data_IF_625448669321
#
_entry.id   IF_625448669321
#
_cell.length_a   1.000
_cell.length_b   1.000
_cell.length_c   1.000
_cell.angle_alpha   90.00
_cell.angle_beta   90.00
_cell.angle_gamma   90.00
#
_symmetry.space_group_name_H-M   'P 1'
#
loop_
_entity.id
_entity.type
_entity.pdbx_description
1 polymer ?
#
# COMPACT_ATOMS: atom_id res chain seq x y z
N UNK A 1 -3.26 11.95 -7.36
CA UNK A 1 -3.02 11.19 -6.19
C UNK A 1 -2.79 9.81 -6.69
N UNK A 2 -1.71 9.10 -6.26
CA UNK A 2 -1.61 7.62 -6.53
C UNK A 2 -2.05 6.78 -6.19
N UNK A 3 -3.48 7.19 -5.15
CA UNK A 3 -4.69 5.95 -4.40
C UNK A 3 -4.67 5.41 -5.50
N UNK A 4 -5.55 5.83 -6.95
CA UNK A 4 -5.89 4.81 -7.73
C UNK A 4 -5.04 3.53 -8.28
N UNK A 5 -3.61 4.77 -8.58
CA UNK A 5 -2.41 3.54 -9.22
C UNK A 5 -1.97 2.68 -8.30
N UNK A 6 -2.38 2.56 -6.69
CA UNK A 6 -1.84 1.80 -6.05
C UNK A 6 -2.84 0.77 -5.85
N UNK A 7 -4.11 0.43 -6.15
CA UNK A 7 -5.35 -0.03 -6.47
C UNK A 7 -5.17 -0.98 -7.15
N UNK A 8 -5.11 -0.41 -8.97
CA UNK A 8 -4.84 -1.47 -10.18
C UNK A 8 -3.60 -2.11 -10.12
N UNK A 9 -4.20 -3.14 -10.70
CA UNK A 9 -3.13 -4.49 -10.64
C UNK A 9 -1.78 -4.16 -11.65
N UNK A 10 -2.09 -3.06 -12.49
CA UNK A 10 -1.16 -3.12 -13.67
C UNK A 10 0.19 -1.92 -13.77
N UNK A 11 -0.02 -1.77 -12.14
CA UNK A 11 0.72 -0.04 -12.17
C UNK A 11 1.72 -0.23 -10.93
N UNK A 12 3.26 -0.12 -11.55
CA UNK A 12 4.50 -0.41 -10.52
C UNK A 12 4.22 0.27 -9.40
N UNK A 13 3.48 1.26 -8.93
CA UNK A 13 3.06 1.90 -7.63
C UNK A 13 2.56 0.66 -6.30
N UNK A 14 1.97 -0.04 -6.83
CA UNK A 14 0.83 -0.75 -6.29
C UNK A 14 1.90 -2.01 -6.12
N UNK A 15 3.03 -3.10 -6.53
CA UNK A 15 4.20 -3.97 -6.34
C UNK A 15 5.38 -3.08 -5.57
N UNK A 16 5.86 -2.00 -6.09
CA UNK A 16 6.45 -1.19 -4.81
C UNK A 16 6.26 -0.67 -3.07
N UNK A 17 5.03 -0.39 -3.35
CA UNK A 17 3.85 -0.02 -1.98
C UNK A 17 4.01 -1.27 -0.88
N UNK A 18 3.73 -2.58 -1.83
CA UNK A 18 3.54 -4.17 -1.14
C UNK A 18 4.72 -4.51 -0.82
N UNK A 19 6.24 -4.13 -1.74
CA UNK A 19 7.72 -4.12 -1.08
C UNK A 19 7.57 -3.64 0.09
N UNK A 20 7.45 -2.18 0.48
CA UNK A 20 7.77 -1.57 1.57
C UNK A 20 7.13 -2.06 2.54
N UNK A 21 5.71 -2.35 2.57
CA UNK A 21 5.05 -2.95 3.42
C UNK A 21 5.42 -4.47 3.81
N UNK A 22 5.89 -5.26 2.76
CA UNK A 22 6.87 -6.51 3.13
C UNK A 22 7.99 -6.38 3.95
N UNK A 23 8.88 -5.18 3.95
CA UNK A 23 9.88 -4.70 4.08
C UNK A 23 9.66 -4.10 5.82
N UNK A 24 8.69 -4.36 6.14
CA UNK A 24 8.40 -3.73 7.27
C UNK A 24 8.33 -2.03 7.79
N UNK A 25 8.19 -1.26 6.55
CA UNK A 25 8.01 0.44 6.83
C UNK A 25 6.21 0.31 6.79
N UNK A 26 6.35 1.27 8.08
CA UNK A 26 5.48 1.63 8.82
C UNK A 26 4.22 2.04 7.69
N UNK A 27 2.97 1.52 7.31
CA UNK A 27 1.73 1.77 6.23
C UNK A 27 1.83 3.45 6.00
N UNK A 28 1.70 4.40 7.61
CA UNK A 28 1.45 5.27 7.63
C UNK A 28 2.51 6.47 7.27
N UNK A 29 4.07 6.05 7.19
CA UNK A 29 4.89 6.18 6.16
C UNK A 29 4.76 6.22 4.51
N UNK A 30 4.07 4.82 4.11
CA UNK A 30 3.74 4.72 3.08
C UNK A 30 2.75 5.21 2.55
N UNK A 31 1.82 6.20 3.25
CA UNK A 31 0.46 6.83 2.84
C UNK A 31 1.42 8.24 2.32
N UNK A 32 2.51 8.54 3.20
CA UNK A 32 2.81 9.83 3.21
C UNK A 32 3.59 9.49 1.62
N UNK A 33 4.40 8.78 1.25
CA UNK A 33 5.53 8.64 0.17
C UNK A 33 4.34 8.79 -0.99
N UNK A 34 3.08 7.97 -1.42
CA UNK A 34 2.62 7.96 -2.22
C UNK A 34 1.40 8.94 -2.35
N UNK A 35 1.19 9.84 -1.26
CA UNK A 35 -0.13 10.64 -1.55
C UNK A 35 -1.21 9.81 -1.77
N UNK A 36 -1.17 8.90 -0.47
CA UNK A 36 -2.73 7.91 -0.11
C UNK A 36 -3.50 7.44 0.89
N UNK A 37 -4.34 7.35 1.01
CA UNK A 37 -5.11 7.16 2.21
C UNK A 37 -4.52 5.75 2.56
N UNK A 38 -4.55 5.42 4.68
CA UNK A 38 -4.54 4.68 4.78
C UNK A 38 -5.80 3.22 4.74
N UNK A 39 -7.07 3.61 4.16
CA UNK A 39 -7.72 2.63 3.47
C UNK A 39 -7.23 2.16 2.52
N UNK A 40 -6.46 2.70 1.56
CA UNK A 40 -6.37 2.43 -0.28
C UNK A 40 -4.99 0.93 0.60
N UNK A 41 -3.96 1.33 1.11
CA UNK A 41 -3.27 0.68 1.66
C UNK A 41 -4.14 -1.06 2.17
N UNK A 42 -4.97 -0.71 3.52
CA UNK A 42 -5.32 -1.89 4.13
C UNK A 42 -6.56 -2.34 2.74
N UNK A 43 -7.21 -1.65 1.95
CA UNK A 43 -7.90 -2.62 1.33
C UNK A 43 -7.04 -3.59 0.17
N UNK A 44 -5.47 -3.05 -0.17
CA UNK A 44 -5.04 -3.80 -1.29
C UNK A 44 -3.75 -4.55 -0.42
N UNK A 45 -3.44 -4.11 0.51
CA UNK A 45 -2.54 -4.95 1.35
C UNK A 45 -3.27 -5.73 2.90
N UNK A 46 -4.20 -6.33 3.03
CA UNK A 46 -4.97 -6.63 4.53
C UNK A 46 -4.14 -6.81 5.24
N UNK A 47 -4.04 -6.60 6.56
CA UNK A 47 -2.92 -7.21 7.70
C UNK A 47 -3.39 -8.59 7.74
N UNK A 48 -2.72 -9.69 7.79
CA UNK A 48 -3.37 -11.18 8.03
C UNK A 48 -4.41 -11.28 9.00
N UNK A 49 -5.49 -11.79 9.29
CA UNK A 49 -5.85 -12.20 10.64
C UNK A 49 -4.94 -13.26 10.81
N UNK A 50 -4.76 -13.59 12.16
CA UNK A 50 -3.72 -14.64 12.61
C UNK A 50 -4.96 -15.64 12.52
N UNK A 51 -4.43 -16.61 11.85
CA UNK A 51 -5.58 -17.71 12.33
C UNK A 51 -4.96 -18.66 13.36
#
# INVERSE_FOLDING_TARGET
SCAIQILTGSHPLGAQAGRLIRAGVPRQQVTIIYDAGLSTLYRKFPVSKLA
#
